data_IF_959735783518
#
_entry.id   IF_959735783518
#
_cell.length_a   1.000
_cell.length_b   1.000
_cell.length_c   1.000
_cell.angle_alpha   90.00
_cell.angle_beta   90.00
_cell.angle_gamma   90.00
#
_symmetry.space_group_name_H-M   'P 1'
#
loop_
_entity.id
_entity.type
_entity.pdbx_description
1 polymer ?
#
# COMPACT_ATOMS: atom_id res chain seq x y z
N UNK A 1 27.91 46.82 27.54
CA UNK A 1 26.55 46.29 26.49
C UNK A 1 27.44 45.22 25.16
N UNK A 2 28.62 45.83 24.76
CA UNK A 2 28.82 45.14 23.84
C UNK A 2 29.44 43.31 24.16
N UNK A 3 29.90 43.10 25.15
CA UNK A 3 30.18 42.20 25.90
C UNK A 3 28.84 41.24 25.99
N UNK A 4 27.60 41.67 26.46
CA UNK A 4 26.47 40.85 26.35
C UNK A 4 25.84 40.41 25.17
N UNK A 5 26.11 41.80 24.35
CA UNK A 5 25.16 40.85 22.83
C UNK A 5 26.40 39.96 22.37
N UNK A 6 27.84 40.08 22.50
CA UNK A 6 28.59 38.97 21.64
C UNK A 6 28.36 37.33 22.47
N UNK A 7 27.84 37.51 23.34
CA UNK A 7 27.40 36.07 24.41
C UNK A 7 26.30 35.79 23.87
N UNK A 8 25.39 36.74 23.50
CA UNK A 8 23.75 36.22 23.16
C UNK A 8 23.92 35.42 21.76
N UNK A 9 24.91 36.42 20.78
CA UNK A 9 25.04 36.21 19.54
C UNK A 9 25.90 34.62 19.43
N UNK A 10 26.99 34.46 20.24
CA UNK A 10 27.15 33.13 20.56
C UNK A 10 26.33 31.84 20.53
N UNK A 11 25.75 32.24 21.54
CA UNK A 11 24.71 31.37 22.16
C UNK A 11 23.73 30.60 21.21
N UNK A 12 23.13 32.54 20.42
CA UNK A 12 22.16 32.14 19.32
C UNK A 12 22.75 31.22 18.35
N UNK A 13 24.13 31.51 17.69
CA UNK A 13 24.89 30.65 16.73
C UNK A 13 24.68 29.31 16.84
N UNK A 14 25.14 28.76 18.16
CA UNK A 14 25.37 27.27 19.09
C UNK A 14 23.36 26.69 18.66
N UNK A 15 22.95 27.84 18.88
CA UNK A 15 21.35 27.00 18.88
C UNK A 15 20.98 27.03 17.44
N UNK A 16 21.06 27.71 16.89
CA UNK A 16 21.02 27.33 15.61
C UNK A 16 22.08 26.61 15.00
N UNK A 17 22.89 26.41 14.79
CA UNK A 17 23.85 25.00 14.63
C UNK A 17 23.47 23.60 14.75
N UNK A 18 22.79 23.92 16.19
CA UNK A 18 22.51 22.64 16.67
C UNK A 18 21.05 21.90 16.34
N UNK A 19 19.80 23.12 16.28
CA UNK A 19 19.00 23.08 15.24
C UNK A 19 19.15 22.34 13.84
N UNK A 20 20.12 23.11 13.24
CA UNK A 20 20.20 22.78 11.65
C UNK A 20 21.03 21.26 12.00
N UNK A 21 21.94 20.75 12.78
CA UNK A 21 22.87 19.37 12.74
C UNK A 21 21.40 18.42 13.01
N UNK A 22 20.23 18.65 14.23
CA UNK A 22 19.52 17.42 14.84
C UNK A 22 18.39 17.56 13.43
N UNK A 23 18.37 18.86 12.94
CA UNK A 23 17.54 18.62 11.68
C UNK A 23 17.74 17.74 10.38
N UNK A 24 19.16 17.79 10.04
CA UNK A 24 20.14 17.27 9.17
C UNK A 24 19.68 15.82 9.49
N UNK A 25 19.93 15.62 10.66
CA UNK A 25 20.23 14.24 11.59
C UNK A 25 19.08 13.35 11.20
N UNK A 26 17.87 14.34 11.43
CA UNK A 26 16.88 13.79 11.37
C UNK A 26 16.08 13.41 10.28
N UNK A 27 16.63 14.33 9.35
CA UNK A 27 15.96 14.37 7.45
C UNK A 27 16.91 12.68 7.20
N UNK A 28 18.04 12.43 7.38
CA UNK A 28 18.75 11.40 7.14
C UNK A 28 18.10 10.29 7.73
N UNK A 29 18.18 10.13 9.03
CA UNK A 29 17.68 9.36 9.60
C UNK A 29 15.93 8.88 9.13
N UNK A 30 15.32 10.17 9.15
CA UNK A 30 13.86 10.25 8.63
C UNK A 30 14.10 9.08 7.20
N UNK A 31 14.75 9.72 6.13
CA UNK A 31 14.52 8.41 4.86
C UNK A 31 15.46 7.40 5.24
N UNK A 32 16.28 7.37 5.91
CA UNK A 32 17.07 6.11 5.80
C UNK A 32 15.93 4.67 6.28
N UNK A 33 15.41 5.87 7.87
CA UNK A 33 14.29 4.64 8.56
C UNK A 33 12.75 4.69 7.59
N UNK A 34 12.25 5.47 6.53
CA UNK A 34 11.05 5.59 5.84
C UNK A 34 11.23 4.21 4.82
N UNK A 35 12.32 4.01 4.83
CA UNK A 35 12.73 2.81 3.91
C UNK A 35 13.16 1.05 4.41
N UNK A 36 12.87 1.25 5.83
CA UNK A 36 12.53 -0.07 6.42
C UNK A 36 11.41 -0.68 6.58
N UNK A 37 11.94 -2.17 6.25
CA UNK A 37 11.00 -3.11 5.68
C UNK A 37 10.55 -4.14 7.07
N UNK A 38 9.61 -4.92 7.51
CA UNK A 38 9.41 -5.35 8.62
C UNK A 38 10.73 -6.39 9.10
N UNK A 39 10.85 -6.75 10.15
CA UNK A 39 12.01 -7.30 10.87
C UNK A 39 13.39 -6.64 10.25
N UNK A 40 13.39 -5.10 9.78
CA UNK A 40 14.96 -4.05 10.51
C UNK A 40 14.41 -3.27 11.26
N UNK A 41 15.75 -3.42 11.73
CA UNK A 41 16.20 -2.48 13.52
C UNK A 41 15.17 -1.21 12.93
N UNK A 42 14.78 -0.25 12.18
CA UNK A 42 14.52 1.14 11.92
C UNK A 42 12.57 0.59 11.76
N UNK A 43 12.56 -0.32 11.42
CA UNK A 43 10.95 -0.36 11.09
C UNK A 43 10.10 0.14 12.03
N UNK A 44 10.39 -0.02 13.52
CA UNK A 44 9.54 0.48 15.21
C UNK A 44 9.29 1.98 14.98
N UNK A 45 10.61 2.56 14.28
CA UNK A 45 10.43 3.92 14.49
C UNK A 45 9.29 4.11 12.84
N UNK A 46 9.64 3.97 12.23
CA UNK A 46 8.28 3.71 10.62
C UNK A 46 7.13 3.79 11.01
N UNK A 47 6.49 2.63 12.25
CA UNK A 47 5.61 2.28 12.61
C UNK A 47 5.01 3.28 13.49
N UNK A 48 5.88 4.10 14.49
CA UNK A 48 5.35 5.27 15.29
C UNK A 48 4.72 6.40 14.60
N UNK A 49 5.65 6.74 13.43
CA UNK A 49 5.49 7.63 12.51
C UNK A 49 3.60 7.26 11.74
N UNK A 50 3.61 6.38 11.56
CA UNK A 50 2.08 5.93 11.31
C UNK A 50 1.22 6.10 11.85
N UNK A 51 1.57 5.59 13.20
CA UNK A 51 0.48 5.63 14.68
C UNK A 51 0.34 7.49 14.92
N UNK A 52 1.21 8.06 14.52
CA UNK A 52 1.04 9.69 14.77
C UNK A 52 0.41 9.55 13.84
N UNK A 53 -0.01 9.37 12.63
CA UNK A 53 -0.71 9.69 11.50
C UNK A 53 -2.19 9.40 11.28
N UNK A 54 -2.06 8.43 12.28
CA UNK A 54 -3.47 7.85 12.66
C UNK A 54 -4.00 9.02 13.49
N UNK A 55 -3.27 9.33 14.86
CA UNK A 55 -3.76 10.17 16.13
C UNK A 55 -3.67 11.43 15.00
N UNK A 56 -3.21 11.99 14.08
CA UNK A 56 -3.83 13.48 13.76
C UNK A 56 -4.79 13.49 12.46
N UNK A 57 -5.21 12.51 12.38
CA UNK A 57 -6.32 12.41 11.77
C UNK A 57 -7.69 12.63 12.23
N UNK A 58 -8.62 13.71 11.53
CA UNK A 58 -9.36 14.80 12.43
C UNK A 58 -11.00 13.97 12.86
N UNK A 59 -11.16 12.57 11.99
CA UNK A 59 -12.47 12.17 11.97
C UNK A 59 -11.84 10.43 11.61
N UNK A 60 -13.42 9.72 11.34
CA UNK A 60 -13.37 8.30 10.89
C UNK A 60 -13.10 8.12 9.68
N UNK A 61 -13.20 8.78 9.14
CA UNK A 61 -13.39 8.45 7.46
C UNK A 61 -11.41 9.03 7.52
N UNK A 62 -10.88 9.75 7.66
CA UNK A 62 -9.50 10.39 7.84
C UNK A 62 -8.91 8.93 8.42
N UNK A 63 -9.36 8.62 9.64
CA UNK A 63 -8.80 7.41 10.01
C UNK A 63 -8.48 6.34 9.15
N UNK A 64 -9.57 5.65 8.33
CA UNK A 64 -9.77 4.82 8.20
C UNK A 64 -9.16 4.73 6.74
N UNK A 65 -9.26 6.29 5.68
CA UNK A 65 -8.22 6.43 4.61
C UNK A 65 -6.61 5.93 4.90
N UNK A 66 -5.91 6.66 5.90
CA UNK A 66 -4.52 6.21 6.49
C UNK A 66 -4.27 4.85 6.75
N UNK A 67 -5.21 4.03 7.76
CA UNK A 67 -5.03 2.77 7.61
C UNK A 67 -5.45 1.93 6.22
N UNK A 68 -6.13 2.38 5.31
CA UNK A 68 -6.38 1.70 4.19
C UNK A 68 -4.46 1.91 3.42
N UNK A 69 -4.26 3.07 3.29
CA UNK A 69 -2.82 3.67 2.72
C UNK A 69 -1.85 2.37 3.59
N UNK A 70 -2.11 2.37 4.96
CA UNK A 70 -0.91 1.24 5.39
C UNK A 70 -0.94 -0.13 4.99
N UNK A 71 -1.99 -0.63 4.72
CA UNK A 71 -2.15 -2.09 4.28
C UNK A 71 -1.66 -1.98 2.63
N UNK A 72 -2.20 -0.79 1.74
CA UNK A 72 -1.06 -0.73 0.78
C UNK A 72 0.48 -0.57 0.55
N UNK A 73 1.10 0.30 1.60
CA UNK A 73 2.52 -0.22 2.11
C UNK A 73 2.51 -1.53 2.33
N UNK A 74 1.99 -2.51 3.00
CA UNK A 74 1.81 -3.78 3.21
C UNK A 74 2.42 -4.53 2.69
N UNK A 75 1.82 -4.80 1.64
CA UNK A 75 1.94 -5.20 0.52
C UNK A 75 3.21 -5.08 -0.26
N UNK A 76 3.45 -3.84 -0.39
CA UNK A 76 4.54 -3.34 -1.07
C UNK A 76 5.63 -4.08 0.20
N UNK A 77 5.18 -4.01 1.18
CA UNK A 77 6.92 -4.10 2.21
C UNK A 77 7.10 -6.28 1.77
N UNK A 78 5.40 -6.63 1.90
CA UNK A 78 5.58 -8.06 2.32
C UNK A 78 6.29 -8.47 0.61
N UNK A 79 5.85 -8.10 -0.51
CA UNK A 79 6.44 -8.22 -1.88
C UNK A 79 8.11 -8.18 -2.07
N UNK A 80 8.46 -7.01 -1.23
CA UNK A 80 9.94 -6.86 -1.10
C UNK A 80 10.75 -8.43 -0.14
N UNK A 81 9.80 -9.00 0.40
CA UNK A 81 10.55 -9.72 1.56
C UNK A 81 10.01 -11.52 1.26
N UNK A 82 9.15 -11.42 0.21
CA UNK A 82 8.68 -13.01 -0.39
C UNK A 82 10.39 -13.76 -0.91
N UNK A 83 10.51 -15.07 -0.09
CA UNK A 83 11.24 -15.51 -0.41
C UNK A 83 12.97 -15.17 0.08
N UNK A 84 12.26 -14.30 1.40
CA UNK A 84 13.78 -14.24 2.54
C UNK A 84 13.36 -14.11 3.86
N UNK A 85 13.96 -14.84 4.35
CA UNK A 85 13.56 -14.78 6.11
C UNK A 85 13.37 -14.62 6.61
N UNK A 86 12.78 -13.17 6.12
CA UNK A 86 11.70 -12.18 7.30
C UNK A 86 10.41 -12.39 6.54
N UNK A 87 10.28 -13.19 5.28
CA UNK A 87 8.75 -13.18 4.67
C UNK A 87 7.64 -13.44 5.57
N UNK A 88 8.19 -13.74 7.06
CA UNK A 88 6.88 -13.92 7.80
C UNK A 88 6.84 -13.18 8.20
N UNK A 89 7.56 -12.00 8.90
CA UNK A 89 7.40 -11.01 9.47
C UNK A 89 6.76 -10.04 8.57
N UNK A 90 6.77 -9.51 7.51
CA UNK A 90 6.21 -8.90 6.55
C UNK A 90 4.96 -9.32 6.34
N UNK A 91 4.63 -10.70 6.37
CA UNK A 91 3.36 -10.87 6.37
C UNK A 91 2.75 -10.90 7.67
N UNK A 92 3.02 -11.01 8.56
CA UNK A 92 2.60 -10.54 9.97
C UNK A 92 2.10 -9.39 9.69
N UNK A 93 3.01 -8.54 9.64
CA UNK A 93 2.69 -6.99 9.50
C UNK A 93 1.18 -6.62 8.65
N UNK A 94 1.43 -7.42 7.41
CA UNK A 94 0.64 -7.39 6.52
C UNK A 94 -0.82 -7.81 6.89
N UNK A 95 -0.92 -8.88 7.99
CA UNK A 95 -2.11 -9.35 8.56
C UNK A 95 -2.70 -8.59 9.81
N UNK A 96 -1.44 -7.94 10.47
CA UNK A 96 -1.86 -6.69 11.37
C UNK A 96 -2.57 -5.24 11.01
N UNK A 97 -1.98 -5.03 9.67
CA UNK A 97 -2.33 -3.78 8.81
C UNK A 97 -3.87 -4.05 8.43
N UNK A 98 -4.16 -5.40 8.04
CA UNK A 98 -5.43 -5.38 7.44
C UNK A 98 -6.78 -5.49 8.48
N UNK A 99 -6.28 -6.00 9.64
CA UNK A 99 -6.69 -6.07 10.86
C UNK A 99 -7.71 -4.67 11.40
N UNK A 100 -6.67 -3.93 11.20
CA UNK A 100 -6.61 -2.72 11.97
C UNK A 100 -7.57 -1.79 10.91
N UNK A 101 -7.68 -1.88 9.51
CA UNK A 101 -8.39 -1.34 8.44
C UNK A 101 -9.86 -1.92 8.97
N UNK A 102 -9.96 -3.41 8.65
CA UNK A 102 -11.31 -3.73 9.02
C UNK A 102 -12.03 -3.38 10.36
N UNK A 103 -11.57 -3.49 11.35
CA UNK A 103 -11.60 -2.11 12.46
C UNK A 103 -12.12 -1.17 12.36
N UNK A 104 -11.27 0.22 11.01
CA UNK A 104 -11.38 1.26 10.88
C UNK A 104 -12.91 1.68 10.03
N UNK A 105 -12.63 0.38 9.38
CA UNK A 105 -13.99 0.23 8.22
C UNK A 105 -15.31 0.33 9.11
N UNK A 106 -15.09 -0.69 9.91
CA UNK A 106 -16.52 -0.71 11.33
C UNK A 106 -16.83 0.11 11.59
N UNK A 107 -15.85 1.44 11.88
CA UNK A 107 -15.85 2.48 12.16
C UNK A 107 -16.28 3.26 11.64
N UNK A 108 -16.88 3.65 9.82
CA UNK A 108 -17.52 4.33 9.05
C UNK A 108 -19.11 4.09 9.13
N UNK A 109 -19.83 5.49 8.98
CA UNK A 109 -21.01 5.31 8.58
C UNK A 109 -21.28 4.55 7.88
N UNK A 110 -22.62 3.63 7.96
CA UNK A 110 -22.74 2.63 7.05
C UNK A 110 -22.71 2.65 5.30
N UNK A 111 -22.85 3.72 4.56
CA UNK A 111 -23.46 4.27 3.46
C UNK A 111 -21.62 5.08 3.00
N UNK A 112 -20.40 4.38 3.68
CA UNK A 112 -19.06 4.67 3.32
C UNK A 112 -18.18 3.26 3.70
N UNK A 113 -18.84 2.39 3.89
CA UNK A 113 -17.96 1.29 4.13
C UNK A 113 -17.91 0.21 3.00
N UNK A 114 -18.59 0.13 2.00
CA UNK A 114 -18.31 -0.59 0.87
C UNK A 114 -17.56 -0.54 0.50
N UNK A 115 -16.93 0.92 -0.58
CA UNK A 115 -15.91 0.95 -1.36
C UNK A 115 -14.14 0.47 -0.46
N UNK A 116 -14.18 0.79 0.56
CA UNK A 116 -13.22 0.59 1.28
C UNK A 116 -12.92 -0.83 1.37
N UNK A 117 -14.21 -1.58 1.52
CA UNK A 117 -14.38 -2.85 2.13
C UNK A 117 -13.65 -3.97 0.91
N UNK A 118 -14.65 -3.29 -0.64
CA UNK A 118 -14.28 -3.28 -1.60
C UNK A 118 -12.60 -3.53 -2.38
N UNK A 119 -11.97 -2.59 -1.90
CA UNK A 119 -10.52 -2.48 -2.33
C UNK A 119 -9.54 -3.14 -1.29
N UNK A 120 -10.22 -3.36 0.03
CA UNK A 120 -9.54 -4.57 0.69
C UNK A 120 -9.30 -5.68 0.44
N UNK A 121 -10.70 -6.40 0.02
CA UNK A 121 -10.95 -7.62 -0.60
C UNK A 121 -9.88 -7.80 -1.89
N UNK A 122 -10.25 -6.92 -2.16
CA UNK A 122 -8.99 -7.14 -3.83
C UNK A 122 -7.59 -7.11 -3.66
N UNK A 123 -7.20 -6.53 -2.25
CA UNK A 123 -6.04 -6.24 -1.95
C UNK A 123 -5.31 -7.35 -1.51
N UNK A 124 -6.29 -8.18 -0.37
CA UNK A 124 -6.10 -9.26 0.08
C UNK A 124 -6.12 -10.64 -0.89
N UNK A 125 -6.82 -10.42 -2.13
CA UNK A 125 -6.85 -11.48 -3.16
C UNK A 125 -5.35 -10.99 -3.74
N UNK A 126 -4.74 -10.15 -4.23
CA UNK A 126 -4.03 -9.59 -4.70
C UNK A 126 -2.58 -10.53 -3.99
N UNK A 127 -2.78 -10.39 -2.75
CA UNK A 127 -1.74 -10.50 -1.71
C UNK A 127 -1.25 -12.03 -2.00
N UNK A 128 -3.02 -13.17 -2.09
CA UNK A 128 -3.02 -14.48 -2.33
C UNK A 128 -1.93 -14.92 -3.57
N UNK A 129 -2.17 -13.77 -4.70
CA UNK A 129 -1.59 -13.80 -5.52
C UNK A 129 0.17 -13.99 -5.82
N UNK A 130 0.26 -12.59 -5.31
CA UNK A 130 2.27 -12.83 -5.27
C UNK A 130 2.34 -14.16 -4.26
N UNK A 131 2.16 -14.39 -3.31
CA UNK A 131 2.22 -15.43 -2.23
C UNK A 131 2.61 -16.83 -3.27
N UNK A 132 1.61 -17.34 -4.14
CA UNK A 132 1.09 -18.37 -5.10
C UNK A 132 2.28 -18.36 -6.11
N UNK A 133 2.39 -17.25 -6.81
CA UNK A 133 3.87 -17.03 -7.75
C UNK A 133 5.04 -17.19 -7.50
N UNK A 134 5.41 -16.61 -6.31
CA UNK A 134 6.38 -17.04 -5.68
C UNK A 134 7.05 -18.62 -5.56
N UNK A 135 6.28 -19.34 -5.99
CA UNK A 135 6.47 -20.68 -6.43
C UNK A 135 6.86 -21.93 -4.79
N UNK A 136 7.21 -21.08 -3.70
CA UNK A 136 7.35 -21.56 -2.44
C UNK A 136 6.03 -22.25 -1.60
N UNK A 137 6.28 -23.44 -1.30
CA UNK A 137 4.96 -24.74 -0.64
C UNK A 137 5.58 -23.97 0.69
N UNK A 138 4.30 -23.05 1.30
CA UNK A 138 3.80 -22.74 2.50
C UNK A 138 3.21 -24.23 3.06
N UNK A 139 3.10 -23.64 4.67
CA UNK A 139 2.57 -25.04 5.85
C UNK A 139 0.89 -24.95 4.64
N UNK A 140 -0.14 -25.94 4.86
CA UNK A 140 -1.18 -25.92 4.25
C UNK A 140 -1.94 -25.44 5.18
N UNK A 141 -2.17 -25.66 6.57
CA UNK A 141 -2.61 -24.69 7.54
C UNK A 141 -2.74 -23.12 7.48
N UNK A 142 -1.67 -22.70 7.24
CA UNK A 142 -1.39 -21.16 7.11
C UNK A 142 -1.96 -20.99 5.74
N UNK A 143 -2.18 -21.33 4.55
CA UNK A 143 -3.13 -21.33 3.23
C UNK A 143 -4.77 -21.23 3.39
N UNK A 144 -4.62 -22.67 4.43
CA UNK A 144 -6.27 -22.68 4.68
C UNK A 144 -6.65 -21.41 5.35
N UNK A 145 -6.17 -20.81 6.57
CA UNK A 145 -6.38 -19.50 7.29
C UNK A 145 -6.20 -18.47 6.92
N UNK A 146 -5.12 -18.30 5.82
CA UNK A 146 -5.34 -17.17 4.82
C UNK A 146 -6.54 -16.80 3.61
N UNK A 147 -6.92 -18.36 3.07
CA UNK A 147 -7.93 -18.24 2.04
C UNK A 147 -9.10 -17.97 3.08
N UNK A 148 -9.57 -18.74 3.95
CA UNK A 148 -10.41 -18.42 5.26
C UNK A 148 -10.80 -17.03 5.46
N UNK A 149 -9.58 -16.08 5.27
CA UNK A 149 -9.54 -14.52 5.77
C UNK A 149 -9.77 -14.07 4.83
N UNK A 150 -9.54 -13.94 3.72
CA UNK A 150 -10.02 -13.64 1.94
C UNK A 150 -11.04 -13.74 1.46
N UNK A 151 -11.68 -15.04 1.64
CA UNK A 151 -12.97 -14.98 1.74
C UNK A 151 -14.12 -14.14 2.05
N UNK A 152 -13.62 -14.20 3.74
CA UNK A 152 -14.57 -13.32 4.39
C UNK A 152 -14.36 -11.82 4.57
N UNK A 153 -13.23 -11.47 3.82
CA UNK A 153 -13.31 -10.16 3.76
C UNK A 153 -14.43 -9.86 2.10
N UNK A 154 -13.83 -10.55 1.08
CA UNK A 154 -14.43 -10.16 0.30
C UNK A 154 -16.18 -10.95 -0.07
N UNK A 155 -16.38 -11.79 0.72
CA UNK A 155 -17.54 -11.60 1.28
C UNK A 155 -18.25 -10.75 1.66
N UNK A 156 -17.68 -10.13 2.28
CA UNK A 156 -18.26 -9.06 3.43
C UNK A 156 -19.00 -7.73 2.08
N UNK A 157 -18.13 -7.53 1.40
CA UNK A 157 -17.49 -6.41 0.37
C UNK A 157 -19.44 -7.14 -0.45
N UNK A 158 -18.87 -8.22 -1.20
CA UNK A 158 -20.18 -8.45 -2.27
C UNK A 158 -21.11 -8.84 -1.91
N UNK A 159 -21.72 -9.22 -0.38
CA UNK A 159 -22.49 -9.57 0.17
C UNK A 159 -23.13 -8.00 0.79
N UNK A 160 -22.40 -7.24 0.55
CA UNK A 160 -23.10 -6.08 1.56
C UNK A 160 -23.39 -6.19 3.12
N UNK A 161 -22.06 -7.57 3.65
CA UNK A 161 -22.38 -7.77 5.39
C UNK A 161 -21.45 -6.83 6.06
N UNK A 162 -21.41 -5.27 5.90
CA UNK A 162 -20.84 -4.36 6.29
C UNK A 162 -21.42 -4.15 8.01
N UNK A 163 -21.73 -4.75 8.42
CA UNK A 163 -22.41 -4.66 10.30
C UNK A 163 -20.90 -5.03 10.73
N UNK A 164 -20.63 -3.54 11.99
CA UNK A 164 -19.29 -3.56 12.61
C UNK A 164 -18.72 -4.81 13.01
N UNK A 165 -19.83 -5.08 13.99
CA UNK A 165 -19.17 -6.47 14.34
C UNK A 165 -19.01 -7.65 13.92
N UNK A 166 -19.51 -8.02 12.70
CA UNK A 166 -19.06 -8.96 11.74
C UNK A 166 -17.60 -8.88 11.15
N UNK A 167 -17.60 -7.48 10.99
CA UNK A 167 -16.17 -7.06 11.08
C UNK A 167 -15.09 -6.97 11.62
N UNK A 168 -15.58 -6.69 12.90
CA UNK A 168 -14.26 -6.75 13.88
C UNK A 168 -14.32 -8.48 14.52
N UNK A 169 -15.43 -9.19 13.93
CA UNK A 169 -15.13 -11.07 14.00
C UNK A 169 -14.28 -11.19 12.99
N UNK A 170 -14.29 -11.00 11.70
CA UNK A 170 -13.04 -11.22 10.52
C UNK A 170 -11.40 -10.63 11.35
N UNK A 171 -11.61 -9.65 12.08
CA UNK A 171 -10.18 -8.85 12.31
C UNK A 171 -9.42 -9.87 13.60
N UNK A 172 -10.40 -10.45 13.97
CA UNK A 172 -9.89 -10.92 15.55
C UNK A 172 -9.93 -12.62 15.53
N UNK A 173 -11.03 -13.33 14.48
CA UNK A 173 -11.22 -14.37 14.71
C UNK A 173 -9.99 -15.38 13.92
N UNK A 174 -9.47 -14.55 12.84
CA UNK A 174 -8.03 -15.50 12.12
C UNK A 174 -6.76 -14.52 11.96
N UNK A 175 -5.99 -15.23 12.99
CA UNK A 175 -4.87 -15.38 13.24
C UNK A 175 -4.13 -15.86 12.43
N UNK A 176 -3.44 -15.72 11.54
CA UNK A 176 -2.93 -16.32 10.29
C UNK A 176 -1.43 -16.11 10.11
N UNK A 177 -1.21 -14.97 10.88
CA UNK A 177 0.65 -14.65 11.54
C UNK A 177 1.39 -15.54 12.79
N UNK A 178 -0.24 -16.14 13.41
CA UNK A 178 0.22 -16.72 14.60
C UNK A 178 0.54 -18.17 14.17
N UNK A 179 0.02 -18.55 12.87
CA UNK A 179 0.17 -20.15 12.54
C UNK A 179 1.86 -20.66 12.31
N UNK A 180 2.40 -21.30 12.72
CA UNK A 180 4.18 -21.43 12.55
C UNK A 180 4.07 -22.12 11.12
N UNK A 181 5.18 -21.19 10.68
CA UNK A 181 5.45 -21.58 9.12
C UNK A 181 6.99 -22.40 9.57
N UNK A 182 6.78 -23.24 8.76
CA UNK A 182 7.77 -23.91 8.56
C UNK A 182 8.34 -23.58 7.07
N UNK A 183 9.95 -22.55 7.43
CA UNK A 183 10.30 -21.81 6.37
C UNK A 183 10.71 -22.51 5.28
N UNK A 184 10.54 -22.71 4.11
CA UNK A 184 10.96 -23.62 3.19
C UNK A 184 12.58 -23.44 3.10
N UNK A 185 13.33 -24.09 2.80
CA UNK A 185 14.82 -23.88 3.00
C UNK A 185 15.14 -23.39 1.53
N UNK A 186 14.86 -22.54 1.68
CA UNK A 186 15.56 -21.57 0.06
C UNK A 186 16.87 -22.36 -0.15
N UNK A 187 16.88 -22.96 -1.51
CA UNK A 187 18.45 -23.47 -2.00
C UNK A 187 18.80 -22.02 -2.21
N UNK A 188 19.96 -21.88 -2.55
CA UNK A 188 20.85 -20.51 -2.40
C UNK A 188 20.93 -20.14 -3.94
N UNK A 189 19.68 -20.22 -4.99
CA UNK A 189 20.37 -20.01 -6.51
C UNK A 189 19.09 -19.21 -6.88
N UNK A 190 19.77 -17.67 -6.92
CA UNK A 190 18.87 -16.61 -7.43
C UNK A 190 18.21 -15.66 -7.10
N UNK A 191 18.30 -14.68 -7.15
CA UNK A 191 17.09 -13.28 -7.00
C UNK A 191 16.07 -14.08 -8.33
N UNK A 192 14.75 -13.95 -7.28
CA UNK A 192 13.60 -14.00 -8.43
C UNK A 192 12.98 -12.92 -7.92
N UNK A 193 13.29 -11.88 -8.92
CA UNK A 193 12.79 -10.58 -9.23
C UNK A 193 11.26 -10.93 -9.40
N UNK A 194 10.46 -11.01 -8.10
CA UNK A 194 9.01 -11.05 -7.94
C UNK A 194 8.71 -9.50 -8.27
N UNK A 195 8.14 -9.46 -9.53
CA UNK A 195 7.61 -7.75 -9.72
C UNK A 195 6.45 -8.05 -8.72
N UNK A 196 6.28 -7.44 -7.85
CA UNK A 196 5.48 -6.77 -7.13
C UNK A 196 4.59 -6.12 -7.72
N UNK A 197 3.11 -6.79 -7.39
CA UNK A 197 2.29 -5.28 -7.86
C UNK A 197 2.53 -4.03 -6.43
N UNK A 198 3.55 -3.18 -7.08
CA UNK A 198 3.59 -1.94 -6.56
C UNK A 198 2.18 -1.20 -6.31
N UNK A 199 1.51 -1.38 -5.18
CA UNK A 199 0.34 -0.17 -4.13
C UNK A 199 1.58 0.85 -4.28
N UNK A 200 1.99 1.43 -5.73
CA UNK A 200 2.17 2.99 -5.67
C UNK A 200 0.75 3.65 -6.02
N UNK A 201 0.63 5.18 -5.59
CA UNK A 201 0.02 5.99 -5.98
C UNK A 201 -0.20 6.52 -7.10
N UNK A 202 -0.15 5.89 -8.08
CA UNK A 202 -0.08 6.91 -9.69
C UNK A 202 -1.43 7.87 -9.67
N UNK A 203 -0.38 9.15 -9.91
CA UNK A 203 -1.27 10.53 -10.37
C UNK A 203 -2.16 9.78 -11.21
N UNK A 204 -2.31 8.95 -12.07
CA UNK A 204 -2.94 8.75 -12.96
C UNK A 204 -3.84 7.21 -12.69
N UNK A 205 -5.37 7.78 -12.11
CA UNK A 205 -5.94 6.39 -12.05
C UNK A 205 -6.09 5.23 -12.62
N UNK A 206 -5.56 4.25 -12.09
CA UNK A 206 -5.73 2.98 -12.64
C UNK A 206 -7.11 2.23 -12.11
N UNK A 207 -8.22 2.14 -13.32
CA UNK A 207 -9.16 1.69 -13.34
C UNK A 207 -9.64 0.76 -14.24
N UNK A 208 -10.95 0.25 -14.38
CA UNK A 208 -11.57 -0.62 -15.00
C UNK A 208 -10.19 -1.30 -15.79
N UNK A 209 -10.19 -1.32 -17.03
CA UNK A 209 -9.02 -2.28 -17.65
C UNK A 209 -7.41 -1.82 -17.53
N UNK A 210 -7.20 -0.28 -17.05
CA UNK A 210 -6.03 -0.34 -16.84
C UNK A 210 -5.12 -0.65 -15.37
N UNK A 211 -6.63 -1.40 -14.70
CA UNK A 211 -5.83 -2.14 -13.21
C UNK A 211 -5.06 -3.59 -13.52
N UNK A 212 -5.06 -3.66 -15.15
CA UNK A 212 -4.20 -5.20 -15.08
C UNK A 212 -3.09 -5.05 -16.13
N UNK A 213 -3.11 -3.33 -16.41
CA UNK A 213 -1.44 -3.59 -17.17
C UNK A 213 -0.50 -3.49 -16.35
N UNK A 214 0.17 -4.50 -16.78
CA UNK A 214 2.06 -4.50 -16.09
C UNK A 214 2.73 -3.36 -16.69
N UNK A 215 3.44 -2.78 -15.55
CA UNK A 215 4.18 -1.41 -14.97
C UNK A 215 4.93 -1.25 -16.12
N UNK A 216 5.63 -1.58 -17.17
CA UNK A 216 6.41 -1.50 -17.95
C UNK A 216 5.93 -1.35 -19.52
N UNK A 217 4.60 -1.59 -19.52
CA UNK A 217 3.77 -1.17 -20.67
C UNK A 217 3.58 0.75 -20.43
N UNK A 218 3.78 0.85 -19.30
CA UNK A 218 4.08 2.51 -19.37
C UNK A 218 5.13 3.04 -18.72
N UNK A 219 6.18 2.42 -18.06
CA UNK A 219 7.24 2.92 -17.65
C UNK A 219 8.47 2.27 -18.10
N UNK A 220 8.72 2.42 -19.46
CA UNK A 220 9.42 2.32 -20.78
C UNK A 220 11.06 2.49 -19.84
N UNK A 221 11.60 1.04 -19.98
CA UNK A 221 13.07 1.45 -19.14
C UNK A 221 13.47 1.28 -17.74
N UNK A 222 11.97 1.20 -17.30
CA UNK A 222 11.99 1.78 -15.83
C UNK A 222 12.34 3.11 -15.56
N UNK A 223 11.95 3.89 -16.01
CA UNK A 223 11.51 5.15 -15.77
C UNK A 223 10.58 5.53 -15.63
N UNK A 224 10.28 5.91 -14.50
CA UNK A 224 8.51 5.68 -13.64
C UNK A 224 8.46 7.81 -13.29
N UNK A 225 8.74 8.49 -13.56
CA UNK A 225 8.74 10.09 -13.31
C UNK A 225 8.30 9.94 -15.40
N UNK A 226 7.63 11.32 -14.91
CA UNK A 226 7.44 11.70 -16.59
C UNK A 226 6.23 10.95 -17.24
N UNK A 227 5.82 9.49 -16.83
CA UNK A 227 4.70 9.09 -17.40
C UNK A 227 3.42 10.14 -18.19
N UNK A 228 3.55 9.86 -19.59
CA UNK A 228 2.06 10.49 -19.95
C UNK A 228 1.26 9.72 -19.64
N UNK A 229 -0.23 10.47 -19.61
CA UNK A 229 -1.43 10.53 -18.69
C UNK A 229 -2.68 10.44 -20.01
N UNK A 230 -2.08 11.15 -21.30
CA UNK A 230 -3.10 10.84 -22.33
C UNK A 230 -3.38 9.94 -23.02
N UNK A 231 -4.68 9.86 -23.25
CA UNK A 231 -5.24 8.36 -23.88
C UNK A 231 -4.43 8.34 -25.39
N UNK A 232 -4.33 9.17 -25.54
CA UNK A 232 -3.73 8.91 -27.48
C UNK A 232 -1.69 8.97 -26.97
N UNK A 233 -1.12 9.19 -25.67
CA UNK A 233 0.08 8.70 -25.83
C UNK A 233 0.49 6.85 -25.89
N UNK A 234 -0.91 6.07 -25.36
CA UNK A 234 -1.03 4.64 -25.44
C UNK A 234 -1.35 4.23 -26.42
N UNK A 235 -2.60 4.67 -26.70
CA UNK A 235 -3.78 4.28 -27.47
C UNK A 235 -3.58 5.24 -28.78
N UNK A 236 -3.29 4.69 -30.18
CA UNK A 236 -3.86 5.14 -31.36
C UNK A 236 -4.94 5.71 -31.57
N UNK A 237 -5.30 7.17 -32.18
CA UNK A 237 -6.95 7.47 -32.29
C UNK A 237 -7.17 6.59 -33.77
N UNK A 238 -8.24 6.14 -33.76
CA UNK A 238 -8.42 5.18 -35.12
C UNK A 238 -9.87 6.08 -35.74
N UNK A 239 -10.50 7.37 -35.00
CA UNK A 239 -11.10 8.12 -34.99
C UNK A 239 -10.36 9.00 -36.25
N UNK A 240 -10.35 9.05 -37.95
CA UNK A 240 -10.17 9.36 -38.95
C UNK A 240 -10.01 10.97 -38.39
N UNK A 241 -8.92 11.86 -37.90
CA UNK A 241 -9.12 13.12 -37.22
C UNK A 241 -9.92 13.92 -36.89
N UNK A 242 -11.41 13.74 -37.07
CA UNK A 242 -12.12 14.70 -36.91
C UNK A 242 -12.81 14.61 -35.42
N UNK A 243 -12.56 14.06 -34.23
CA UNK A 243 -13.12 13.65 -33.01
C UNK A 243 -12.30 14.24 -31.75
N UNK A 244 -10.82 14.85 -32.04
CA UNK A 244 -9.50 15.30 -31.38
C UNK A 244 -9.67 14.32 -30.32
N UNK A 245 -8.49 14.50 -29.15
CA UNK A 245 -7.99 13.73 -28.54
C UNK A 245 -8.78 13.80 -27.42
N UNK A 246 -10.14 14.01 -27.11
CA UNK A 246 -10.81 14.12 -25.94
C UNK A 246 -11.21 12.65 -25.58
N UNK A 247 -10.45 11.72 -25.71
CA UNK A 247 -11.14 10.64 -25.65
C UNK A 247 -12.48 10.11 -24.53
N UNK A 248 -12.80 10.54 -23.07
CA UNK A 248 -13.04 10.08 -22.30
C UNK A 248 -14.57 11.05 -22.39
N UNK A 249 -14.53 11.98 -23.31
CA UNK A 249 -16.40 12.19 -23.78
C UNK A 249 -17.31 11.12 -24.39
N UNK A 250 -16.34 9.68 -24.67
CA UNK A 250 -17.14 9.32 -25.86
C UNK A 250 -17.11 7.81 -24.99
N UNK A 251 -15.15 7.35 -24.66
CA UNK A 251 -14.99 6.62 -24.39
C UNK A 251 -15.04 6.24 -22.32
N UNK A 252 -14.59 5.29 -22.27
CA UNK A 252 -14.46 5.02 -20.41
C UNK A 252 -13.38 4.14 -20.23
N UNK A 253 -12.43 4.39 -19.37
CA UNK A 253 -11.36 3.22 -18.71
C UNK A 253 -11.84 1.47 -18.68
N UNK A 254 -12.94 1.31 -18.61
CA UNK A 254 -13.41 0.18 -18.26
C UNK A 254 -13.42 -0.65 -19.92
N UNK A 255 -13.95 -0.31 -21.07
CA UNK A 255 -14.08 -0.52 -22.62
C UNK A 255 -13.82 0.93 -23.59
N UNK A 256 -13.05 0.51 -24.36
CA UNK A 256 -13.76 1.47 -25.78
C UNK A 256 -14.80 1.40 -26.52
N UNK A 257 -15.41 -0.07 -26.22
CA UNK A 257 -16.97 -0.09 -26.74
C UNK A 257 -18.15 -0.67 -25.48
N UNK A 258 -19.12 -0.55 -25.05
CA UNK A 258 -19.45 1.09 -26.40
C UNK A 258 -19.01 2.02 -25.62
N UNK A 259 -19.21 3.11 -26.95
CA UNK A 259 -19.33 4.22 -26.46
C UNK A 259 -20.35 4.97 -26.50
N UNK A 260 -20.79 5.97 -25.46
CA UNK A 260 -21.65 6.87 -25.62
C UNK A 260 -21.03 8.44 -25.19
N UNK A 261 -21.72 9.14 -26.22
CA UNK A 261 -21.26 10.69 -25.90
C UNK A 261 -21.31 11.36 -24.34
N UNK A 262 -20.86 11.21 -23.68
CA UNK A 262 -21.83 12.33 -22.52
C UNK A 262 -21.68 13.66 -22.29
#
# INVERSE_FOLDING_TARGET
MERYARIVLLFASILFVLLVVCSGGALVAHNAMANSYPADAGFWVRQIEEEIQIVLARDTTSRAAVRMDLVAYRLNDLAARIGTPYEMEAFASLDDAVNRALVAIADLPADKRDAPLDQLGTWMYGAQDLLSEAGLARDQAFQAKLDEKISAVRDAGEKGMIAPDYLRAIATAIPVSKTPSAQASIPDILPRTVHAPRAFKHSYPLDGAHIKTACEKCHRNGVYAGTPRDCVACHRDVHVPTLGQQCATCHTTKAWTPATKK
#
